data_IF_428474114804
#
_entry.id   IF_428474114804
#
_cell.length_a   1.000
_cell.length_b   1.000
_cell.length_c   1.000
_cell.angle_alpha   90.00
_cell.angle_beta   90.00
_cell.angle_gamma   90.00
#
_symmetry.space_group_name_H-M   'P 1'
#
loop_
_entity.id
_entity.type
_entity.pdbx_description
1 polymer ?
#
# COMPACT_ATOMS: atom_id res chain seq x y z
N UNK A 1 -11.63 -16.74 -6.36
CA UNK A 1 -11.63 -15.55 -5.64
C UNK A 1 -10.91 -14.82 -5.02
N UNK A 2 -10.38 -15.05 -4.02
CA UNK A 2 -8.52 -14.51 -3.56
C UNK A 2 -8.00 -14.10 -4.55
N UNK A 3 -7.53 -14.66 -5.76
CA UNK A 3 -6.60 -14.86 -6.11
C UNK A 3 -6.85 -13.72 -7.16
N UNK A 4 -8.03 -13.24 -7.89
CA UNK A 4 -8.78 -12.46 -8.07
C UNK A 4 -8.36 -10.90 -7.44
N UNK A 5 -8.49 -11.00 -6.25
CA UNK A 5 -8.60 -9.59 -5.40
C UNK A 5 -7.33 -9.67 -5.08
N UNK A 6 -6.16 -10.67 -5.24
CA UNK A 6 -4.79 -9.93 -4.75
C UNK A 6 -4.31 -9.49 -6.13
N UNK A 7 -4.65 -9.87 -7.09
CA UNK A 7 -4.02 -9.54 -8.40
C UNK A 7 -4.93 -7.77 -8.46
N UNK A 8 -6.15 -7.37 -7.89
CA UNK A 8 -6.85 -5.93 -8.79
C UNK A 8 -6.89 -5.42 -7.27
N UNK A 9 -6.58 -5.51 -5.46
CA UNK A 9 -6.74 -4.75 -4.89
C UNK A 9 -5.46 -3.92 -4.80
N UNK A 10 -4.38 -3.99 -5.35
CA UNK A 10 -2.82 -2.96 -5.12
C UNK A 10 -3.62 -1.90 -6.47
N UNK A 11 -3.44 -2.90 -7.71
CA UNK A 11 -3.70 -1.38 -8.65
C UNK A 11 -4.81 -0.46 -8.70
N UNK A 12 -6.15 -1.53 -8.30
CA UNK A 12 -7.23 -0.67 -8.58
C UNK A 12 -7.26 0.71 -7.12
N UNK A 13 -6.90 -0.03 -6.02
CA UNK A 13 -6.19 1.68 -5.02
C UNK A 13 -5.43 2.07 -5.37
N UNK A 14 -4.59 1.99 -5.88
CA UNK A 14 -3.15 2.68 -6.56
C UNK A 14 -3.75 4.13 -7.24
N UNK A 15 -4.53 3.31 -8.80
CA UNK A 15 -5.34 3.99 -9.95
C UNK A 15 -6.23 5.19 -8.64
N UNK A 16 -7.51 4.57 -7.72
CA UNK A 16 -8.05 5.46 -7.53
C UNK A 16 -7.27 6.29 -6.38
N UNK A 17 -6.34 5.90 -6.16
CA UNK A 17 -5.71 7.16 -4.78
C UNK A 17 -5.05 8.57 -6.02
N UNK A 18 -4.14 7.85 -7.07
CA UNK A 18 -3.93 9.06 -8.00
C UNK A 18 -5.24 10.06 -8.76
N UNK A 19 -6.46 8.71 -8.84
CA UNK A 19 -7.49 9.76 -9.59
C UNK A 19 -8.39 10.73 -8.14
N UNK A 20 -8.35 10.23 -6.87
CA UNK A 20 -8.93 11.27 -6.30
C UNK A 20 -7.87 12.58 -5.68
N UNK A 21 -6.45 12.47 -5.84
CA UNK A 21 -5.61 13.10 -5.62
C UNK A 21 -5.55 14.60 -6.66
N UNK A 22 -6.08 13.99 -8.14
CA UNK A 22 -6.12 14.87 -9.00
C UNK A 22 -7.75 15.93 -8.46
N UNK A 23 -8.96 15.20 -8.34
CA UNK A 23 -10.18 16.37 -7.91
C UNK A 23 -9.88 16.56 -6.59
N UNK A 24 -9.48 16.16 -5.47
CA UNK A 24 -9.77 16.98 -4.11
C UNK A 24 -8.70 17.83 -4.31
N UNK A 25 -7.25 17.68 -4.51
CA UNK A 25 -5.58 18.07 -4.21
C UNK A 25 -5.73 18.47 -2.38
N UNK A 26 -6.55 17.19 -1.89
CA UNK A 26 -5.91 16.75 -0.69
C UNK A 26 -5.07 16.14 -0.75
N UNK A 27 -4.46 15.68 0.21
CA UNK A 27 -3.08 14.63 0.38
C UNK A 27 -3.98 13.79 1.53
N UNK A 28 -5.18 12.80 1.43
CA UNK A 28 -5.72 12.08 2.36
C UNK A 28 -4.80 10.88 1.95
N UNK A 29 -4.38 10.59 3.59
CA UNK A 29 -3.78 9.31 3.52
C UNK A 29 -4.66 7.91 4.13
N UNK A 30 -6.09 8.34 3.30
CA UNK A 30 -7.24 7.55 3.78
C UNK A 30 -6.68 5.89 2.49
N UNK A 31 -6.30 6.07 1.41
CA UNK A 31 -6.29 4.91 0.58
C UNK A 31 -4.81 4.37 0.95
N UNK A 32 -3.87 5.11 1.48
CA UNK A 32 -2.64 4.42 2.09
C UNK A 32 -2.76 3.70 3.35
N UNK A 33 -3.52 4.30 4.01
CA UNK A 33 -4.15 2.93 5.37
C UNK A 33 -4.64 1.78 4.76
N UNK A 34 -5.95 1.70 4.04
CA UNK A 34 -6.82 0.92 3.09
C UNK A 34 -5.51 -0.14 2.52
N UNK A 35 -4.44 0.54 2.18
CA UNK A 35 -3.15 -0.50 1.22
C UNK A 35 -2.85 -0.98 2.19
N UNK A 36 -2.40 -0.40 2.98
CA UNK A 36 -1.56 -1.05 4.53
C UNK A 36 -1.87 -2.20 5.52
N UNK A 37 -3.48 -1.55 5.50
CA UNK A 37 -4.54 -2.56 6.51
C UNK A 37 -4.54 -3.95 5.26
N UNK A 38 -5.04 -3.99 4.12
CA UNK A 38 -4.87 -4.93 2.93
C UNK A 38 -3.79 -5.75 3.02
N UNK A 39 -2.80 -5.06 2.62
CA UNK A 39 -1.61 -5.92 2.61
C UNK A 39 -1.54 -6.82 3.96
N UNK A 40 -1.93 -6.45 5.03
CA UNK A 40 -1.75 -7.32 5.84
C UNK A 40 -2.88 -8.79 6.23
N UNK A 41 -3.73 -8.21 5.88
CA UNK A 41 -5.08 -9.10 5.50
C UNK A 41 -4.48 -9.67 5.15
N UNK A 42 -4.09 -10.01 3.31
CA UNK A 42 -3.99 -10.73 2.21
C UNK A 42 -2.52 -11.15 2.82
N UNK A 43 -1.44 -10.73 3.48
CA UNK A 43 -0.39 -12.01 3.66
C UNK A 43 -0.70 -12.37 4.51
N UNK A 44 -1.61 -12.51 5.83
CA UNK A 44 -2.01 -13.59 6.46
C UNK A 44 -2.97 -14.61 6.08
N UNK A 45 -3.88 -14.28 4.85
CA UNK A 45 -4.69 -14.94 4.15
C UNK A 45 -3.73 -16.57 3.74
N UNK A 46 -2.76 -16.09 2.81
CA UNK A 46 -1.92 -16.17 2.18
C UNK A 46 -0.77 -17.43 2.50
N UNK A 47 -0.81 -17.09 4.30
CA UNK A 47 0.39 -17.77 4.68
C UNK A 47 1.46 -16.87 4.48
N UNK A 48 2.16 -15.97 4.75
CA UNK A 48 3.11 -15.22 3.98
C UNK A 48 4.07 -15.61 5.17
N UNK A 49 4.99 -16.10 4.98
CA UNK A 49 6.46 -16.14 5.97
C UNK A 49 6.58 -14.48 6.59
N UNK A 50 7.27 -14.78 7.94
CA UNK A 50 7.18 -13.49 8.77
C UNK A 50 8.22 -12.81 8.07
N UNK A 51 9.25 -13.38 7.68
CA UNK A 51 10.72 -12.59 6.99
C UNK A 51 10.34 -12.02 5.74
N UNK A 52 9.44 -12.46 5.18
CA UNK A 52 9.13 -11.69 4.13
C UNK A 52 8.60 -10.45 4.08
N UNK A 53 6.94 -10.73 4.95
CA UNK A 53 6.43 -9.55 5.96
C UNK A 53 7.17 -8.38 6.15
N UNK A 54 7.98 -8.93 7.30
CA UNK A 54 9.41 -8.14 7.44
C UNK A 54 9.93 -6.91 7.06
N UNK A 55 10.30 -7.52 5.30
CA UNK A 55 10.93 -7.14 4.21
C UNK A 55 10.42 -6.05 3.94
N UNK A 56 8.87 -6.41 3.29
CA UNK A 56 7.62 -5.08 2.55
C UNK A 56 7.82 -4.47 3.45
N UNK A 57 8.01 -4.71 4.72
CA UNK A 57 7.71 -3.44 5.91
C UNK A 57 9.12 -2.55 5.53
N UNK A 58 10.28 -3.05 5.75
CA UNK A 58 11.42 -2.64 5.75
C UNK A 58 11.51 -1.52 4.46
N UNK A 59 11.05 -2.26 3.03
CA UNK A 59 11.40 -1.27 2.06
C UNK A 59 9.95 0.03 1.88
N UNK A 60 8.43 -0.26 2.64
CA UNK A 60 7.58 0.98 2.77
C UNK A 60 8.41 1.81 3.63
N UNK A 61 9.10 1.68 4.60
CA UNK A 61 9.67 2.54 5.68
C UNK A 61 11.23 3.47 4.65
N UNK A 62 11.58 2.71 4.44
CA UNK A 62 13.06 3.19 3.44
C UNK A 62 11.80 4.00 2.22
N UNK A 63 11.19 3.49 1.48
CA UNK A 63 10.90 4.42 0.42
C UNK A 63 10.31 5.38 0.87
N UNK A 64 9.40 5.63 1.98
CA UNK A 64 9.04 6.59 2.71
C UNK A 64 9.76 7.61 3.10
N UNK A 65 11.10 7.00 3.72
CA UNK A 65 11.98 8.21 4.52
C UNK A 65 12.77 8.59 3.39
N UNK A 66 12.71 8.54 2.43
CA UNK A 66 13.24 8.84 0.65
C UNK A 66 12.51 9.88 0.62
N UNK A 67 11.36 9.81 0.33
CA UNK A 67 9.88 10.72 -0.05
C UNK A 67 10.35 11.87 0.88
N UNK A 68 10.53 11.80 2.15
CA UNK A 68 10.47 12.47 2.94
C UNK A 68 11.79 13.42 2.81
N UNK A 69 12.71 12.80 2.25
CA UNK A 69 14.13 13.19 2.38
C UNK A 69 13.82 14.21 1.10
N UNK A 70 13.46 14.21 -0.04
CA UNK A 70 13.19 14.64 -1.32
C UNK A 70 12.78 16.33 -1.00
N UNK A 71 12.00 16.37 0.11
CA UNK A 71 11.05 17.04 0.26
C UNK A 71 11.25 18.20 1.61
N UNK A 72 12.12 17.84 1.84
CA UNK A 72 12.47 18.98 3.20
C UNK A 72 13.51 19.71 3.44
#
# INVERSE_FOLDING_TARGET
MLDTALILFFPFFMAFAGASDLVSMTISNKISLVLMAGFMLFAWLIGMPMSAIAWHWAMFAVVLACGFALFA
#
